data_IF_300942187754
#
_entry.id   IF_300942187754
#
_cell.length_a   1.000
_cell.length_b   1.000
_cell.length_c   1.000
_cell.angle_alpha   90.00
_cell.angle_beta   90.00
_cell.angle_gamma   90.00
#
_symmetry.space_group_name_H-M   'P 1'
#
loop_
_entity.id
_entity.type
_entity.pdbx_description
1 polymer ?
#
# COMPACT_ATOMS: atom_id res chain seq x y z
N UNK A 1 9.37 6.43 32.31
CA UNK A 1 8.15 5.51 31.88
C UNK A 1 7.01 6.06 31.69
N UNK A 2 6.79 7.15 31.54
CA UNK A 2 5.23 7.34 30.70
C UNK A 2 5.70 7.78 28.95
N UNK A 3 7.30 7.80 29.07
CA UNK A 3 7.56 8.05 27.59
C UNK A 3 7.37 7.05 26.72
N UNK A 4 7.97 5.63 27.47
CA UNK A 4 7.95 4.13 26.69
C UNK A 4 6.52 4.19 25.99
N UNK A 5 5.50 4.47 26.96
CA UNK A 5 4.05 3.69 26.41
C UNK A 5 3.27 4.66 25.56
N UNK A 6 3.79 6.16 25.25
CA UNK A 6 3.33 6.98 24.46
C UNK A 6 4.03 6.72 23.20
N UNK A 7 5.32 6.21 23.63
CA UNK A 7 6.37 5.63 21.67
C UNK A 7 5.15 4.42 20.75
N UNK A 8 5.19 3.30 22.06
CA UNK A 8 4.32 2.14 21.76
C UNK A 8 3.36 2.69 21.45
N UNK A 9 2.10 3.46 22.76
CA UNK A 9 1.17 3.38 21.20
C UNK A 9 0.83 4.10 20.09
N UNK A 10 1.83 5.08 19.88
CA UNK A 10 1.73 5.59 18.85
C UNK A 10 2.46 4.98 17.53
N UNK A 11 3.07 3.87 17.70
CA UNK A 11 4.01 2.59 16.53
C UNK A 11 2.05 2.15 16.31
N UNK A 12 1.83 1.48 17.62
CA UNK A 12 0.46 0.49 17.57
C UNK A 12 -0.77 1.28 16.51
N UNK A 13 -0.73 2.79 16.32
CA UNK A 13 -2.46 3.67 16.11
C UNK A 13 -1.41 3.53 14.47
N UNK A 14 -0.18 3.74 14.51
CA UNK A 14 -0.09 4.29 13.10
C UNK A 14 -0.10 3.09 12.24
N UNK A 15 0.46 1.70 13.01
CA UNK A 15 0.66 0.70 12.12
C UNK A 15 -0.97 0.10 11.86
N UNK A 16 -1.96 0.28 13.17
CA UNK A 16 -3.77 -0.11 12.81
C UNK A 16 -4.03 0.70 11.69
N UNK A 17 -3.34 2.19 11.18
CA UNK A 17 -3.93 3.17 10.39
C UNK A 17 -3.77 2.84 9.02
N UNK A 18 -2.41 2.15 9.00
CA UNK A 18 -1.45 2.03 7.51
C UNK A 18 -2.12 0.94 7.22
N UNK A 19 -2.76 -0.43 8.05
CA UNK A 19 -3.38 -1.43 8.05
C UNK A 19 -4.61 -1.40 7.95
N UNK A 20 -5.61 -0.14 7.81
CA UNK A 20 -6.89 -0.10 7.69
C UNK A 20 -6.57 0.36 6.21
N UNK A 21 -5.49 1.78 5.65
CA UNK A 21 -5.32 1.72 4.40
C UNK A 21 -5.18 0.68 3.55
N UNK A 22 -4.36 -0.02 3.98
CA UNK A 22 -4.19 -0.95 2.72
C UNK A 22 -5.08 -2.21 2.53
N UNK A 23 -6.18 -1.86 3.36
CA UNK A 23 -7.42 -2.97 3.49
C UNK A 23 -8.28 -2.36 2.18
N UNK A 24 -8.44 -1.13 2.62
CA UNK A 24 -9.21 -0.32 1.46
C UNK A 24 -8.67 -0.03 -0.20
N UNK A 25 -7.42 -0.01 0.15
CA UNK A 25 -6.70 -0.05 -1.62
C UNK A 25 -6.38 -1.25 -1.91
N UNK A 26 -6.76 -2.50 -1.02
CA UNK A 26 -6.61 -3.72 -1.84
C UNK A 26 -8.23 -4.22 -1.87
N UNK A 27 -9.16 -3.67 -1.41
CA UNK A 27 -10.63 -3.85 -1.95
C UNK A 27 -10.96 -3.29 -2.77
N UNK A 28 -10.53 -1.48 -2.84
CA UNK A 28 -10.39 -0.61 -4.35
C UNK A 28 -9.62 -1.85 -5.16
N UNK A 29 -8.45 -2.31 -5.37
CA UNK A 29 -8.03 -2.98 -6.54
C UNK A 29 -8.93 -4.29 -6.59
N UNK A 30 -9.58 -5.22 -5.90
CA UNK A 30 -10.10 -6.06 -5.92
C UNK A 30 -11.51 -5.83 -6.36
N UNK A 31 -12.00 -4.66 -6.50
CA UNK A 31 -13.27 -3.69 -7.42
C UNK A 31 -12.74 -4.17 -8.72
N UNK A 32 -11.46 -3.38 -8.87
CA UNK A 32 -11.53 -3.01 -10.41
C UNK A 32 -11.10 -4.40 -11.14
N UNK A 33 -10.73 -5.46 -10.48
CA UNK A 33 -10.00 -6.48 -10.93
C UNK A 33 -10.04 -7.53 -10.16
N UNK A 34 -10.73 -8.77 -9.99
CA UNK A 34 -10.48 -10.26 -9.22
C UNK A 34 -9.15 -10.46 -9.20
N UNK A 35 -8.20 -10.91 -10.31
CA UNK A 35 -7.66 -11.45 -10.27
C UNK A 35 -6.07 -10.25 -9.52
N UNK A 36 -6.10 -9.02 -9.60
CA UNK A 36 -5.06 -8.21 -9.12
C UNK A 36 -5.79 -8.33 -7.54
N UNK A 37 -6.99 -7.97 -7.44
CA UNK A 37 -7.63 -8.13 -5.81
C UNK A 37 -6.59 -9.47 -5.31
N UNK A 38 -6.35 -10.25 -5.33
CA UNK A 38 -5.84 -11.81 -4.67
C UNK A 38 -4.42 -10.89 -4.69
N UNK A 39 -3.76 -10.37 -5.59
CA UNK A 39 -1.79 -10.44 -5.62
C UNK A 39 -2.23 -8.80 -4.63
N UNK A 40 -3.08 -8.06 -4.74
CA UNK A 40 -2.87 -6.82 -3.85
C UNK A 40 -3.24 -7.47 -2.11
N UNK A 41 -3.97 -8.10 -1.83
CA UNK A 41 -4.31 -8.73 -0.93
C UNK A 41 -3.14 -9.74 0.14
N UNK A 42 -2.62 -10.47 -1.29
CA UNK A 42 -1.42 -11.16 -0.55
C UNK A 42 -0.30 -9.87 -0.19
N UNK A 43 -0.28 -9.11 -1.13
CA UNK A 43 0.93 -8.01 -1.33
C UNK A 43 0.81 -7.05 0.35
N UNK A 44 -1.05 -6.83 0.54
CA UNK A 44 -0.96 -5.93 1.94
C UNK A 44 -0.83 -7.32 3.05
N UNK A 45 -0.71 -8.40 3.23
CA UNK A 45 -0.91 -9.24 4.20
C UNK A 45 0.27 -9.23 4.37
N UNK A 46 1.08 -9.65 3.33
CA UNK A 46 3.02 -9.34 3.48
C UNK A 46 3.53 -8.35 4.11
N UNK A 47 2.89 -6.81 4.30
CA UNK A 47 3.52 -5.72 4.57
C UNK A 47 2.57 -5.68 6.15
N UNK A 48 1.39 -6.22 6.40
CA UNK A 48 1.01 -6.05 7.52
C UNK A 48 1.76 -7.24 8.77
N UNK A 49 2.20 -8.07 8.14
CA UNK A 49 2.90 -9.34 8.27
C UNK A 49 4.15 -8.32 9.19
N UNK A 50 4.55 -7.94 8.06
CA UNK A 50 6.66 -6.99 8.70
C UNK A 50 6.13 -6.07 9.45
N UNK A 51 4.86 -5.31 9.58
CA UNK A 51 4.67 -4.24 10.20
C UNK A 51 4.48 -4.54 11.80
N UNK A 52 3.45 -5.95 11.95
CA UNK A 52 3.19 -6.33 12.92
C UNK A 52 5.46 -6.88 13.74
N UNK A 53 5.32 -7.91 12.73
CA UNK A 53 6.73 -8.04 13.34
C UNK A 53 7.72 -7.17 13.81
N UNK A 54 7.70 -5.98 12.39
CA UNK A 54 8.76 -4.36 13.59
C UNK A 54 8.06 -3.50 14.91
N UNK A 55 6.58 -3.55 14.73
CA UNK A 55 6.41 -3.26 16.01
C UNK A 55 6.42 -4.42 16.80
N UNK A 56 6.41 -5.23 16.97
CA UNK A 56 6.64 -6.31 18.41
C UNK A 56 8.16 -6.22 18.41
N UNK A 57 9.20 -6.22 17.77
CA UNK A 57 10.21 -6.12 17.63
C UNK A 57 10.85 -4.18 18.53
N UNK A 58 10.70 -3.82 18.12
CA UNK A 58 10.32 -2.27 19.14
C UNK A 58 9.74 -2.05 20.33
N UNK A 59 8.47 -2.86 20.59
CA UNK A 59 7.97 -3.15 21.76
C UNK A 59 8.62 -4.07 22.56
N UNK A 60 9.43 -5.48 22.24
CA UNK A 60 10.82 -5.76 23.35
C UNK A 60 11.68 -4.97 23.12
N UNK A 61 12.02 -4.44 22.35
CA UNK A 61 13.09 -3.80 22.62
C UNK A 61 13.25 -2.99 23.36
N UNK A 62 12.49 -1.91 23.67
CA UNK A 62 11.34 -1.42 24.41
C UNK A 62 11.62 -1.75 26.37
N UNK A 63 11.08 -3.02 26.29
CA UNK A 63 10.40 -3.66 27.44
C UNK A 63 11.88 -4.53 28.27
N UNK A 64 12.38 -5.24 27.05
CA UNK A 64 13.57 -6.33 27.62
C UNK A 64 15.09 -5.53 27.52
N UNK A 65 15.15 -4.72 26.95
CA UNK A 65 16.35 -3.66 26.55
C UNK A 65 17.08 -4.69 25.23
N UNK A 66 16.42 -5.64 24.80
CA UNK A 66 17.21 -7.10 24.05
C UNK A 66 15.46 -6.80 22.48
N UNK A 67 16.20 -7.03 21.43
CA UNK A 67 15.33 -6.90 20.09
C UNK A 67 15.30 -8.58 20.17
N UNK A 68 13.88 -8.75 19.82
CA UNK A 68 13.45 -9.90 20.11
C UNK A 68 14.22 -10.79 18.81
N UNK A 69 14.39 -9.71 17.69
CA UNK A 69 15.33 -10.58 16.33
C UNK A 69 16.40 -9.67 16.01
N UNK A 70 17.30 -10.27 16.56
CA UNK A 70 18.49 -9.79 16.86
C UNK A 70 19.60 -8.83 15.72
N UNK A 71 18.66 -8.83 14.14
CA UNK A 71 18.54 -8.05 13.30
C UNK A 71 17.38 -7.66 12.80
N UNK A 72 17.61 -6.29 12.49
CA UNK A 72 16.61 -5.75 11.98
C UNK A 72 16.71 -5.53 10.76
N UNK A 73 16.84 -6.56 9.83
CA UNK A 73 17.27 -7.07 8.64
C UNK A 73 15.65 -8.35 7.89
N UNK A 74 15.33 -8.60 8.51
CA UNK A 74 14.64 -9.92 8.55
C UNK A 74 12.61 -8.80 8.03
N UNK A 75 12.61 -8.23 8.50
CA UNK A 75 11.71 -7.59 8.47
C UNK A 75 11.21 -6.80 7.43
N UNK A 76 12.12 -6.11 6.72
CA UNK A 76 12.09 -5.88 5.14
C UNK A 76 11.99 -6.93 4.04
N UNK A 77 12.23 -7.91 4.18
CA UNK A 77 11.96 -9.01 3.68
C UNK A 77 10.30 -9.46 3.29
N UNK A 78 9.71 -9.17 4.13
CA UNK A 78 8.33 -8.99 3.57
C UNK A 78 7.65 -7.86 3.48
N UNK A 79 8.29 -6.66 3.64
CA UNK A 79 7.80 -5.11 3.06
C UNK A 79 7.86 -4.79 1.30
N UNK A 80 9.50 -5.49 1.77
CA UNK A 80 9.63 -5.24 0.30
C UNK A 80 8.63 -5.83 -1.20
N UNK A 81 9.01 -7.19 -1.10
CA UNK A 81 7.80 -8.06 -1.62
C UNK A 81 6.36 -7.53 -1.64
N UNK A 82 5.88 -7.28 -0.53
CA UNK A 82 4.14 -7.28 -0.04
C UNK A 82 4.66 -5.71 -0.82
N UNK A 83 4.77 -4.35 -0.87
CA UNK A 83 4.94 -3.57 -1.60
C UNK A 83 4.79 -3.52 -3.18
N UNK A 84 5.75 -4.57 -3.25
CA UNK A 84 5.97 -4.47 -5.01
C UNK A 84 4.46 -5.20 -5.60
N UNK A 85 4.29 -6.20 -4.62
CA UNK A 85 2.76 -6.95 -5.34
C UNK A 85 1.71 -5.78 -4.87
N UNK A 86 1.77 -5.03 -4.51
CA UNK A 86 0.69 -3.69 -4.26
C UNK A 86 0.54 -3.19 -5.28
N UNK A 87 2.21 -2.54 -5.37
CA UNK A 87 2.33 -1.81 -6.69
C UNK A 87 1.86 -2.21 -8.30
N UNK A 88 2.07 -3.59 -7.99
CA UNK A 88 2.05 -4.19 -9.77
C UNK A 88 0.59 -4.60 -9.80
N UNK A 89 -0.28 -4.94 -8.67
CA UNK A 89 -1.51 -5.35 -8.92
C UNK A 89 -2.20 -4.06 -8.63
N UNK A 90 -2.00 -2.74 -8.21
CA UNK A 90 -2.22 -1.84 -8.59
C UNK A 90 -2.48 -0.72 -10.09
N UNK A 91 -1.45 -1.23 -10.66
CA UNK A 91 -1.16 -0.55 -11.86
C UNK A 91 -1.85 -1.37 -13.44
N UNK A 92 -1.80 -3.05 -12.45
CA UNK A 92 -2.21 -4.19 -13.45
C UNK A 92 -4.08 -3.70 -13.96
N UNK A 93 -4.82 -3.45 -12.50
CA UNK A 93 -5.89 -3.42 -12.36
C UNK A 93 -6.52 -1.85 -13.14
N UNK A 94 -5.18 -0.89 -12.85
CA UNK A 94 -5.42 0.08 -13.62
C UNK A 94 -5.31 0.10 -15.63
N UNK A 95 -5.13 -0.93 -15.51
CA UNK A 95 -5.07 -1.10 -17.07
C UNK A 95 -6.06 -2.14 -17.78
N UNK A 96 -6.40 -3.28 -16.14
CA UNK A 96 -7.61 -3.81 -16.79
C UNK A 96 -8.88 -2.83 -17.05
N UNK A 97 -8.78 -1.58 -16.41
CA UNK A 97 -9.85 -0.27 -16.72
C UNK A 97 -9.92 0.10 -17.98
N UNK A 98 -8.40 0.20 -18.43
CA UNK A 98 -8.46 0.48 -20.01
C UNK A 98 -8.09 -0.16 -21.10
N UNK A 99 -9.32 -1.42 -20.83
CA UNK A 99 -9.77 -2.78 -21.27
C UNK A 99 -8.12 -3.15 -22.14
N UNK A 100 -6.81 -2.59 -21.74
CA UNK A 100 -5.48 -3.46 -21.77
C UNK A 100 -5.34 -4.64 -20.76
N UNK A 101 -6.29 -6.04 -20.62
CA UNK A 101 -5.66 -7.07 -20.24
C UNK A 101 -4.28 -7.53 -20.83
N UNK A 102 -3.35 -7.80 -19.38
CA UNK A 102 -2.33 -8.63 -19.86
C UNK A 102 -2.62 -10.02 -18.87
N UNK A 103 -2.11 -11.23 -19.99
CA UNK A 103 -2.64 -12.54 -19.73
C UNK A 103 -2.21 -13.14 -18.54
N UNK A 104 -0.67 -12.33 -18.16
CA UNK A 104 0.27 -12.71 -16.89
C UNK A 104 0.83 -11.75 -16.05
N UNK A 105 -0.26 -12.08 -15.40
CA UNK A 105 -0.15 -10.72 -13.75
C UNK A 105 0.98 -11.43 -13.00
N UNK A 106 1.27 -13.04 -12.81
CA UNK A 106 1.97 -13.30 -11.77
C UNK A 106 3.37 -13.10 -11.97
N UNK A 107 3.55 -13.05 -12.91
CA UNK A 107 4.94 -13.06 -14.02
C UNK A 107 5.75 -12.02 -13.34
N UNK A 108 5.38 -10.85 -13.56
CA UNK A 108 6.20 -9.38 -13.54
C UNK A 108 6.34 -9.57 -11.79
N UNK A 109 5.47 -10.04 -10.97
CA UNK A 109 5.82 -9.33 -9.58
C UNK A 109 6.89 -10.81 -8.90
N UNK A 110 6.49 -11.72 -9.32
CA UNK A 110 8.00 -13.05 -9.03
C UNK A 110 9.12 -12.58 -9.40
N UNK A 111 9.15 -12.14 -10.97
CA UNK A 111 10.77 -11.72 -11.35
C UNK A 111 10.92 -10.88 -10.47
N UNK A 112 10.12 -9.37 -10.30
CA UNK A 112 10.69 -8.47 -9.87
C UNK A 112 11.27 -8.83 -8.14
N UNK A 113 10.39 -9.56 -7.58
CA UNK A 113 10.71 -10.14 -5.97
C UNK A 113 12.30 -10.83 -6.36
N UNK A 114 11.89 -11.43 -6.87
CA UNK A 114 13.35 -12.94 -7.42
C UNK A 114 14.25 -12.13 -7.64
N UNK A 115 13.87 -11.20 -8.82
CA UNK A 115 15.74 -10.20 -8.69
C UNK A 115 16.15 -9.69 -7.64
N UNK A 116 15.17 -8.82 -6.90
CA UNK A 116 15.45 -8.09 -5.72
C UNK A 116 16.08 -8.55 -4.77
N UNK A 117 15.50 -9.43 -4.40
CA UNK A 117 15.34 -11.21 -3.51
C UNK A 117 17.32 -11.61 -3.89
N UNK A 118 17.45 -12.03 -5.10
CA UNK A 118 18.75 -12.66 -5.51
C UNK A 118 20.01 -11.39 -5.69
N UNK A 119 19.65 -10.53 -6.30
CA UNK A 119 20.36 -9.23 -6.31
C UNK A 119 21.19 -8.74 -4.76
N UNK A 120 20.19 -9.23 -3.88
CA UNK A 120 20.27 -8.84 -2.36
C UNK A 120 21.23 -9.84 -1.58
N UNK A 121 20.74 -10.78 -2.19
CA UNK A 121 21.63 -12.21 -1.72
C UNK A 121 22.82 -11.75 -2.12
N UNK A 122 22.97 -11.97 -3.51
CA UNK A 122 24.32 -12.10 -3.95
C UNK A 122 25.28 -10.51 -3.48
N UNK A 123 24.64 -9.40 -3.54
CA UNK A 123 25.62 -8.53 -2.91
C UNK A 123 25.94 -8.66 -1.63
N UNK A 124 25.47 -9.89 -0.30
CA UNK A 124 25.45 -10.03 0.95
C UNK A 124 26.55 -11.20 1.14
N UNK A 125 26.86 -11.84 0.08
CA UNK A 125 28.02 -12.76 -0.39
C UNK A 125 29.22 -11.85 -0.60
N UNK A 126 29.35 -10.34 -0.49
CA UNK A 126 30.42 -9.78 -1.25
C UNK A 126 30.65 -8.74 0.19
N UNK A 127 29.64 -8.18 1.24
CA UNK A 127 29.71 -7.39 2.29
C UNK A 127 29.08 -8.33 3.48
N UNK A 128 29.92 -8.26 4.57
CA UNK A 128 29.22 -9.01 5.88
C UNK A 128 28.99 -7.62 6.82
N UNK A 129 27.81 -6.86 6.29
CA UNK A 129 27.28 -5.60 7.20
C UNK A 129 26.37 -4.84 7.59
N UNK A 130 25.84 -3.79 7.26
CA UNK A 130 24.70 -3.11 7.62
C UNK A 130 23.85 -3.17 5.88
N UNK A 131 24.57 -2.81 5.28
CA UNK A 131 24.22 -2.33 3.78
C UNK A 131 22.96 -3.30 3.37
N UNK A 132 22.83 -4.69 4.68
CA UNK A 132 21.76 -5.53 3.72
C UNK A 132 20.36 -4.24 4.21
N UNK A 133 20.65 -3.87 4.86
CA UNK A 133 19.38 -3.26 5.97
C UNK A 133 18.88 -1.82 4.37
N UNK A 134 20.19 -1.14 4.23
CA UNK A 134 20.09 0.09 3.39
C UNK A 134 19.56 -0.29 2.23
N UNK A 135 19.97 -1.25 1.36
CA UNK A 135 19.35 -1.57 0.19
C UNK A 135 17.99 -1.87 0.47
N UNK A 136 17.43 -2.95 0.85
CA UNK A 136 15.98 -3.52 1.00
C UNK A 136 14.97 -1.73 1.94
N UNK A 137 15.64 -1.28 2.43
CA UNK A 137 15.24 -0.05 2.65
C UNK A 137 14.86 1.00 1.68
N UNK A 138 15.76 1.18 0.68
CA UNK A 138 15.74 1.96 -0.61
C UNK A 138 14.98 1.45 -1.49
N UNK A 139 14.74 -0.08 -1.35
CA UNK A 139 13.91 -0.84 -2.55
C UNK A 139 12.76 -0.74 -1.60
N UNK A 140 12.02 -0.62 -0.48
CA UNK A 140 10.81 -0.42 0.25
C UNK A 140 10.46 1.01 -0.13
N UNK A 141 11.46 1.49 -0.37
CA UNK A 141 11.20 3.31 0.07
C UNK A 141 10.52 3.78 -1.44
N UNK A 142 11.01 3.19 -2.55
CA UNK A 142 10.84 3.43 -3.99
C UNK A 142 9.26 3.03 -4.20
N UNK A 143 9.39 1.51 -3.70
CA UNK A 143 8.16 0.57 -4.44
C UNK A 143 6.89 1.62 -3.48
N UNK A 144 7.22 1.94 -1.73
CA UNK A 144 6.07 2.89 -1.72
C UNK A 144 6.01 4.36 -2.14
N UNK A 145 6.38 4.72 -2.25
CA UNK A 145 6.70 6.24 -3.66
C UNK A 145 5.81 5.76 -5.33
N UNK A 146 6.15 4.29 -5.73
CA UNK A 146 5.28 3.55 -7.28
C UNK A 146 3.61 4.02 -6.74
N UNK A 147 3.56 3.31 -5.43
CA UNK A 147 2.18 2.86 -4.78
C UNK A 147 1.45 4.47 -4.67
N UNK A 148 2.23 5.15 -3.90
CA UNK A 148 1.75 6.62 -3.86
C UNK A 148 1.23 7.39 -5.00
N UNK A 149 2.32 7.11 -6.12
CA UNK A 149 2.16 7.97 -7.37
C UNK A 149 0.81 6.87 -8.37
N UNK A 150 0.92 6.10 -8.45
CA UNK A 150 -0.26 5.59 -9.09
C UNK A 150 -1.73 5.95 -8.31
N UNK A 151 -1.64 5.91 -6.80
CA UNK A 151 -3.13 6.43 -6.11
C UNK A 151 -3.00 7.34 -6.78
N UNK A 152 -2.24 8.41 -6.59
CA UNK A 152 -1.80 9.82 -7.36
C UNK A 152 -2.64 9.62 -8.97
N UNK A 153 -2.08 9.04 -9.58
CA UNK A 153 -2.68 8.78 -10.93
C UNK A 153 -3.94 8.21 -11.00
N UNK A 154 -4.71 7.23 -10.40
CA UNK A 154 -5.93 7.31 -10.05
C UNK A 154 -6.75 8.06 -9.28
N UNK A 155 -6.74 9.02 -8.87
CA UNK A 155 -6.90 10.19 -8.13
C UNK A 155 -7.20 10.72 -9.21
N UNK A 156 -6.44 11.49 -10.18
CA UNK A 156 -6.53 12.38 -11.05
C UNK A 156 -7.49 12.42 -12.16
N UNK A 157 -7.25 10.88 -12.65
CA UNK A 157 -8.27 9.87 -13.45
C UNK A 157 -9.75 9.97 -12.82
N UNK A 158 -10.34 9.88 -11.75
CA UNK A 158 -10.87 10.26 -10.73
C UNK A 158 -11.41 11.54 -10.40
N UNK A 159 -10.50 12.53 -11.16
CA UNK A 159 -10.77 13.69 -10.54
C UNK A 159 -11.04 14.33 -9.11
N UNK A 160 -10.56 13.31 -7.82
CA UNK A 160 -10.51 13.10 -6.91
C UNK A 160 -9.47 14.73 -5.89
N UNK A 161 -9.87 15.56 -5.86
CA UNK A 161 -8.62 16.51 -5.61
C UNK A 161 -8.74 16.67 -4.13
N UNK A 162 -9.23 16.08 -3.31
CA UNK A 162 -8.85 15.90 -1.90
C UNK A 162 -8.07 14.55 -1.51
N UNK A 163 -8.19 13.46 -2.42
CA UNK A 163 -7.10 12.33 -2.37
C UNK A 163 -5.84 12.50 -2.84
N UNK A 164 -5.51 13.36 -4.05
CA UNK A 164 -4.24 13.96 -4.60
C UNK A 164 -3.31 14.51 -3.06
N UNK A 165 -4.38 15.67 -2.61
CA UNK A 165 -3.64 16.47 -1.49
C UNK A 165 -3.24 15.47 -0.25
N UNK A 166 -3.87 14.48 0.08
CA UNK A 166 -3.75 13.64 1.18
C UNK A 166 -2.64 12.83 1.01
N UNK A 167 -2.23 12.47 -0.52
CA UNK A 167 -1.28 11.53 -0.88
C UNK A 167 0.14 12.22 -0.89
N UNK A 168 -0.32 13.50 -1.61
CA UNK A 168 0.87 14.81 -1.46
C UNK A 168 1.32 14.79 -0.20
N UNK A 169 0.65 15.23 0.89
CA UNK A 169 0.73 15.57 2.42
C UNK A 169 1.65 14.29 3.02
N UNK A 170 1.18 13.53 2.73
CA UNK A 170 2.04 12.11 3.13
C UNK A 170 3.28 12.03 2.29
N UNK A 171 3.25 12.20 1.59
CA UNK A 171 5.21 12.27 0.52
C UNK A 171 5.90 12.66 1.15
N UNK A 172 5.29 14.40 1.55
CA UNK A 172 5.80 15.24 2.38
C UNK A 172 6.56 15.27 3.24
N UNK A 173 5.73 14.42 4.26
CA UNK A 173 5.71 14.04 5.97
C UNK A 173 6.47 13.27 5.76
N UNK A 174 6.41 12.03 5.36
CA UNK A 174 7.46 10.93 4.88
C UNK A 174 9.01 11.45 5.05
N UNK A 175 9.18 12.25 3.61
CA UNK A 175 10.14 13.03 3.29
C UNK A 175 10.74 13.92 4.10
N UNK A 176 10.10 14.38 5.10
CA UNK A 176 10.40 15.46 5.98
C UNK A 176 10.85 15.10 7.28
N UNK A 177 10.52 13.66 7.39
CA UNK A 177 10.56 12.85 8.23
C UNK A 177 12.10 12.42 8.21
N UNK A 178 12.57 11.93 6.79
CA UNK A 178 13.83 10.97 6.38
C UNK A 178 14.82 12.39 6.15
N UNK A 179 14.84 13.56 5.92
CA UNK A 179 15.36 14.51 6.57
C UNK A 179 15.74 14.74 7.73
N UNK A 180 14.79 15.39 8.74
CA UNK A 180 15.00 15.66 10.21
C UNK A 180 16.07 13.88 10.78
N UNK A 181 15.97 12.64 10.00
CA UNK A 181 16.84 11.56 10.91
C UNK A 181 17.96 11.96 10.43
N UNK A 182 18.07 12.44 9.79
CA UNK A 182 19.75 12.59 9.13
C UNK A 182 20.30 14.29 9.94
N UNK A 183 19.60 14.69 9.86
CA UNK A 183 20.11 16.50 10.56
C UNK A 183 20.74 15.88 11.90
N UNK A 184 20.22 15.39 12.62
CA UNK A 184 20.17 15.50 14.21
C UNK A 184 20.99 14.10 15.30
N UNK A 185 22.08 14.67 15.25
CA UNK A 185 22.96 13.09 16.13
C UNK A 185 22.88 13.01 16.95
N UNK A 186 22.34 13.42 18.47
CA UNK A 186 21.55 13.32 19.14
C UNK A 186 20.16 13.43 19.16
N UNK A 187 19.16 12.56 19.55
CA UNK A 187 17.68 12.32 19.84
C UNK A 187 17.11 13.60 21.19
N UNK A 188 16.78 14.35 21.11
CA UNK A 188 16.07 14.92 21.63
C UNK A 188 14.86 14.27 22.37
N UNK A 189 14.05 14.85 23.03
CA UNK A 189 13.03 14.31 24.01
C UNK A 189 11.50 14.68 22.41
N UNK A 190 12.06 16.15 22.78
CA UNK A 190 11.20 17.13 21.85
C UNK A 190 11.28 16.72 20.07
N UNK A 191 12.36 15.98 19.88
CA UNK A 191 12.50 15.59 18.36
C UNK A 191 11.84 13.85 18.01
N UNK A 192 11.52 13.43 19.21
CA UNK A 192 10.87 11.87 19.50
C UNK A 192 9.21 12.35 19.36
N UNK A 193 8.82 13.35 20.22
CA UNK A 193 7.69 13.44 20.03
C UNK A 193 7.44 14.10 18.54
N UNK A 194 8.13 15.13 18.10
CA UNK A 194 7.80 15.20 16.08
C UNK A 194 7.50 14.26 15.35
N UNK A 195 8.76 13.46 15.23
CA UNK A 195 8.84 12.12 14.71
C UNK A 195 7.41 11.55 14.67
N UNK A 196 7.09 11.05 15.75
CA UNK A 196 5.70 10.19 16.47
C UNK A 196 4.52 11.03 15.80
N UNK A 197 4.05 12.01 16.24
CA UNK A 197 3.01 12.74 15.26
C UNK A 197 3.04 13.04 14.53
N UNK A 198 4.04 13.54 13.28
CA UNK A 198 3.98 13.27 12.01
C UNK A 198 3.89 12.26 11.30
N UNK A 199 4.42 10.88 11.75
CA UNK A 199 4.07 9.13 11.52
C UNK A 199 2.74 9.05 11.34
N UNK A 200 2.29 9.71 12.67
CA UNK A 200 1.02 9.35 13.00
C UNK A 200 -0.22 10.09 12.04
N UNK A 201 -0.06 11.60 11.81
CA UNK A 201 -0.85 12.47 10.76
C UNK A 201 -0.65 11.49 9.58
N UNK A 202 0.54 11.45 9.34
CA UNK A 202 0.90 10.81 7.71
C UNK A 202 0.21 10.08 7.61
N UNK A 203 -0.04 8.81 8.59
CA UNK A 203 -0.55 7.41 8.51
C UNK A 203 -2.51 7.67 8.53
N UNK A 204 -2.37 9.35 9.41
CA UNK A 204 -4.18 9.19 9.12
C UNK A 204 -4.30 9.53 7.45
N UNK A 205 -3.89 10.61 7.06
CA UNK A 205 -3.82 10.92 5.49
C UNK A 205 -3.80 10.15 4.48
N UNK A 206 -2.46 8.82 4.90
CA UNK A 206 -2.78 7.95 3.75
C UNK A 206 -4.48 6.83 3.85
N UNK A 207 -4.91 6.78 5.06
CA UNK A 207 -5.78 6.43 5.83
C UNK A 207 -7.03 6.91 5.07
N UNK A 208 -6.92 8.12 5.32
CA UNK A 208 -8.23 8.87 4.63
C UNK A 208 -7.85 8.57 3.12
N UNK A 209 -6.98 9.14 2.28
CA UNK A 209 -6.94 8.90 1.07
C UNK A 209 -7.26 7.63 1.08
N UNK A 210 -6.89 6.48 1.25
CA UNK A 210 -7.15 5.00 0.89
C UNK A 210 -8.94 4.89 1.05
N UNK A 211 -9.51 5.43 2.27
CA UNK A 211 -10.60 5.05 2.56
C UNK A 211 -11.83 6.32 1.10
N UNK A 212 -11.41 7.30 0.91
CA UNK A 212 -12.02 8.18 -0.11
C UNK A 212 -11.86 7.64 -1.32
N UNK A 213 -11.12 6.86 -1.99
CA UNK A 213 -10.89 6.31 -2.95
C UNK A 213 -11.27 4.76 -3.54
N UNK A 214 -11.80 4.54 -2.30
CA UNK A 214 -12.73 3.23 -2.11
C UNK A 214 -13.78 3.12 -2.12
N UNK A 215 -14.30 4.08 -1.45
CA UNK A 215 -15.47 4.53 -1.48
C UNK A 215 -16.22 5.22 -2.93
N UNK A 216 -15.11 5.54 -3.88
CA UNK A 216 -15.70 6.41 -4.93
C UNK A 216 -15.52 5.24 -5.84
N UNK A 217 -14.66 4.42 -6.21
CA UNK A 217 -14.59 3.58 -6.88
C UNK A 217 -15.82 2.49 -6.84
N UNK A 218 -16.26 1.87 -5.48
CA UNK A 218 -17.36 1.47 -5.07
C UNK A 218 -18.72 1.79 -5.86
N UNK A 219 -18.83 3.64 -5.44
CA UNK A 219 -19.87 4.25 -6.04
C UNK A 219 -20.43 4.11 -7.83
N UNK A 220 -18.82 4.10 -7.89
CA UNK A 220 -18.78 3.98 -9.79
C UNK A 220 -19.23 2.38 -10.18
N UNK A 221 -18.75 1.72 -9.47
CA UNK A 221 -19.10 0.05 -10.08
C UNK A 221 -20.92 -0.31 -9.85
N UNK A 222 -21.25 0.27 -8.49
CA UNK A 222 -22.81 0.36 -8.14
C UNK A 222 -24.06 1.00 -9.89
N UNK A 223 -23.22 2.20 -10.19
CA UNK A 223 -23.56 2.89 -11.15
C UNK A 223 -22.84 2.29 -12.73
N UNK A 224 -22.05 1.41 -12.63
CA UNK A 224 -21.82 1.15 -14.12
C UNK A 224 -23.37 -0.31 -14.03
N UNK A 225 -23.11 -1.18 -13.17
CA UNK A 225 -24.35 -1.90 -12.94
C UNK A 225 -25.50 -1.88 -12.98
N UNK A 226 -26.12 -0.86 -12.60
CA UNK A 226 -27.43 -0.33 -12.41
C UNK A 226 -27.55 0.13 -14.45
N UNK A 227 -26.30 0.63 -14.52
CA UNK A 227 -26.56 1.29 -16.04
C UNK A 227 -27.08 0.03 -16.98
N UNK A 228 -26.23 -0.73 -17.07
CA UNK A 228 -25.96 -2.32 -17.85
C UNK A 228 -27.41 -3.18 -17.50
N UNK A 229 -27.98 -3.01 -16.06
CA UNK A 229 -29.06 -3.16 -15.70
C UNK A 229 -30.38 -2.69 -16.63
N UNK A 230 -30.26 -1.93 -16.71
CA UNK A 230 -31.42 -0.67 -17.25
C UNK A 230 -31.37 -0.88 -18.85
N UNK A 231 -30.13 -0.62 -19.23
CA UNK A 231 -29.74 -0.85 -21.14
C UNK A 231 -30.18 -2.63 -21.14
N UNK A 232 -30.45 -3.47 -20.91
CA UNK A 232 -30.85 -5.01 -20.58
C UNK A 232 -32.37 -5.16 -20.80
N UNK A 233 -32.73 -4.48 -19.69
CA UNK A 233 -34.67 -4.06 -19.87
C UNK A 233 -34.99 -3.41 -20.88
N UNK A 234 -34.64 -2.17 -21.62
CA UNK A 234 -34.96 -1.75 -22.29
C UNK A 234 -35.04 -2.27 -23.79
N UNK A 235 -33.94 -3.25 -23.76
CA UNK A 235 -33.56 -4.23 -25.19
C UNK A 235 -34.61 -5.38 -25.39
N UNK A 236 -35.01 -5.63 -24.33
CA UNK A 236 -36.06 -6.77 -24.41
C UNK A 236 -37.31 -6.91 -24.84
N UNK A 237 -38.26 -5.50 -24.65
CA UNK A 237 -39.41 -5.44 -25.25
C UNK A 237 -39.25 -5.25 -26.76
N UNK A 238 -38.32 -4.66 -27.19
CA UNK A 238 -37.89 -4.51 -28.67
C UNK A 238 -37.92 -5.88 -29.55
N UNK A 239 -37.00 -7.02 -28.98
CA UNK A 239 -37.03 -8.31 -29.10
C UNK A 239 -38.30 -9.03 -29.26
N UNK A 240 -39.30 -8.73 -28.44
CA UNK A 240 -40.16 -9.20 -28.49
C UNK A 240 -41.65 -8.48 -28.94
N UNK A 241 -41.07 -7.84 -29.33
CA UNK A 241 -42.28 -6.98 -30.55
C UNK A 241 -42.73 -7.32 -32.02
N UNK A 242 -41.30 -8.51 -32.14
CA UNK A 242 -41.08 -8.87 -33.46
C UNK A 242 -41.77 -10.07 -33.80
N UNK A 243 -41.78 -10.91 -32.89
CA UNK A 243 -42.32 -12.33 -33.09
C UNK A 243 -44.04 -12.43 -33.36
N UNK A 244 -43.92 -11.69 -34.36
CA UNK A 244 -45.37 -11.82 -35.00
C UNK A 244 -45.65 -13.07 -35.67
N UNK A 245 -46.90 -14.08 -35.26
CA UNK A 245 -46.87 -15.06 -35.41
C UNK A 245 -46.76 -15.12 -36.91
N UNK A 246 -46.34 -16.46 -37.25
CA UNK A 246 -46.07 -17.00 -38.97
C UNK A 246 -46.90 -17.75 -38.96
N UNK A 247 -48.57 -17.32 -39.86
CA UNK A 247 -48.79 -17.88 -40.05
C UNK A 247 -48.72 -18.35 -41.79
#
# INVERSE_FOLDING_TARGET
>A
MQTIWMLAAGDLLTFSLTTAALWWITSMIGLMDEESGYLAGLGALMITIGGALSSLNRFSKLSSGQSLFGWSIDLFQFLTPGFVCLAYALWHGQQALQLRRSAQIWLAPILTIGGIQGFTALMLGRQAGPSKFILLLSFTSIATFIVIGLCIRQARWQRLRTVILFSTAYLTMISSMNIIAHSFSTPSDLMVSMVLTTNMLASLFFAGAGWILYQTTKRRQHLHRTIAMLDDTLAQPLLNGRAGPIH
#
